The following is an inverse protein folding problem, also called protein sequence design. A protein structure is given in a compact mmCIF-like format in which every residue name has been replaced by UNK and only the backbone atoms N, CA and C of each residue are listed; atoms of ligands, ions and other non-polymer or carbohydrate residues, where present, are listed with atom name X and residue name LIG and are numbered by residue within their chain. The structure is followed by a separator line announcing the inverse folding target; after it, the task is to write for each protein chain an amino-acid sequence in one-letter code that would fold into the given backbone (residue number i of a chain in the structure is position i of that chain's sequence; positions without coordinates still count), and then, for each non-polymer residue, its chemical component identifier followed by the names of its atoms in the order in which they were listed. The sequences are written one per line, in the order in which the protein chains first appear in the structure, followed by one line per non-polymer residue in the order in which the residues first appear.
data_IF_312470842092
#
_entry.id   IF_312470842092
#
_cell.length_a   1.000
_cell.length_b   1.000
_cell.length_c   1.000
_cell.angle_alpha   90.00
_cell.angle_beta   90.00
_cell.angle_gamma   90.00
#
_symmetry.space_group_name_H-M   'P 1'
#
loop_
_entity.id
_entity.type
_entity.pdbx_description
1 polymer ?
#
# COMPACT_ATOMS: atom_id res chain seq x y z
N UNK A 1 52.27 2.12 9.93
CA UNK A 1 51.99 2.47 8.88
C UNK A 1 50.60 1.74 8.35
N UNK A 2 49.64 2.46 9.05
CA UNK A 2 48.46 1.80 9.07
C UNK A 2 47.58 2.07 7.89
N UNK A 3 46.95 1.68 7.20
CA UNK A 3 46.34 1.77 6.56
C UNK A 3 44.38 1.56 6.65
N UNK A 4 44.19 3.09 6.69
CA UNK A 4 42.56 3.49 6.95
C UNK A 4 41.64 3.08 6.08
N UNK A 5 40.99 1.77 5.46
CA UNK A 5 40.16 1.21 4.60
C UNK A 5 38.92 2.66 4.52
N UNK A 6 38.11 2.93 3.99
CA UNK A 6 36.92 3.76 3.97
C UNK A 6 35.97 2.98 4.37
N UNK A 7 35.20 3.86 5.19
CA UNK A 7 33.22 3.19 5.21
C UNK A 7 32.83 3.37 4.43
N UNK A 8 32.16 2.31 3.42
CA UNK A 8 30.51 1.92 3.62
C UNK A 8 30.05 2.88 2.90
N UNK A 9 30.01 3.18 1.13
CA UNK A 9 28.61 3.76 0.57
C UNK A 9 27.74 2.56 0.96
N UNK A 10 27.06 2.31 1.85
CA UNK A 10 25.49 1.34 1.96
C UNK A 10 24.62 2.80 1.26
N UNK A 11 24.55 2.48 0.15
CA UNK A 11 23.26 2.71 -0.79
C UNK A 11 22.07 2.34 0.43
N UNK A 12 21.06 3.50 0.24
CA UNK A 12 19.83 3.37 1.22
C UNK A 12 18.84 2.01 0.90
N UNK A 13 18.94 0.96 1.37
CA UNK A 13 17.87 -0.26 1.75
C UNK A 13 16.54 0.22 0.74
N UNK A 14 16.70 -0.27 -0.46
CA UNK A 14 15.31 -0.41 -0.98
C UNK A 14 14.79 -1.77 -0.58
N UNK A 15 13.89 -1.27 0.72
CA UNK A 15 13.73 -2.09 1.83
C UNK A 15 12.14 -3.26 0.52
N UNK A 16 12.67 -3.54 0.01
CA UNK A 16 12.10 -4.66 -0.91
C UNK A 16 11.07 -4.86 -0.05
N UNK A 17 10.20 -4.74 0.02
CA UNK A 17 8.96 -5.05 0.90
C UNK A 17 8.94 -6.95 0.65
N UNK A 18 8.97 -7.99 1.57
CA UNK A 18 9.30 -9.12 1.36
C UNK A 18 7.56 -9.34 0.99
N UNK A 19 6.85 -10.11 0.00
CA UNK A 19 6.02 -10.41 -0.11
C UNK A 19 5.49 -11.56 0.70
N UNK A 20 4.78 -10.96 1.72
CA UNK A 20 4.14 -12.22 3.27
C UNK A 20 2.88 -12.39 2.21
N UNK A 21 2.81 -13.95 1.30
CA UNK A 21 1.48 -14.35 0.55
C UNK A 21 0.18 -14.68 1.01
N UNK A 22 0.11 -14.33 2.64
CA UNK A 22 -0.71 -14.83 3.14
C UNK A 22 -1.98 -13.44 3.84
N UNK A 23 -1.79 -12.40 3.66
CA UNK A 23 -2.28 -11.51 3.61
C UNK A 23 -3.26 -10.27 2.60
N UNK A 24 -2.79 -10.58 1.47
CA UNK A 24 -3.15 -9.53 0.61
C UNK A 24 -1.75 -8.60 0.06
N UNK A 25 -1.77 -8.00 -1.29
CA UNK A 25 -0.71 -7.01 -1.41
C UNK A 25 -1.45 -5.66 -1.43
N UNK A 26 -0.84 -4.55 -0.60
CA UNK A 26 -1.27 -3.24 -0.04
C UNK A 26 -0.18 -2.73 -0.57
N UNK A 27 -1.07 -1.79 -1.47
CA UNK A 27 -0.34 -0.59 -2.49
C UNK A 27 -0.64 0.75 -2.04
N UNK A 28 0.14 1.74 -2.13
CA UNK A 28 -0.16 3.23 -1.92
C UNK A 28 -0.98 3.95 -3.69
N UNK A 29 -1.88 4.33 -3.78
CA UNK A 29 -2.54 4.82 -5.28
C UNK A 29 -2.34 6.28 -5.04
N UNK A 30 -2.08 7.30 -6.25
CA UNK A 30 -2.95 8.53 -5.99
C UNK A 30 -3.97 8.60 -7.27
N UNK A 31 -5.20 9.09 -7.12
CA UNK A 31 -6.37 9.80 -7.77
C UNK A 31 -6.03 11.12 -8.60
N UNK A 32 -5.84 10.72 -10.24
CA UNK A 32 -5.03 11.07 -10.73
C UNK A 32 -6.16 12.64 -11.40
N UNK A 33 -7.34 11.55 -11.84
CA UNK A 33 -8.13 11.57 -12.85
C UNK A 33 -9.95 11.83 -12.17
N UNK A 34 -10.90 12.34 -12.66
CA UNK A 34 -12.38 12.72 -11.59
C UNK A 34 -12.98 12.13 -12.33
N UNK A 35 -13.13 11.04 -13.51
CA UNK A 35 -13.55 10.60 -14.42
C UNK A 35 -14.82 9.25 -13.54
N UNK A 36 -13.67 9.00 -12.58
CA UNK A 36 -14.58 7.93 -11.34
C UNK A 36 -13.65 7.82 -9.97
N UNK A 37 -14.33 8.69 -9.16
CA UNK A 37 -14.00 8.96 -7.38
C UNK A 37 -14.23 7.36 -7.03
N UNK A 38 -12.86 6.29 -6.44
CA UNK A 38 -13.58 5.37 -5.64
C UNK A 38 -13.97 5.77 -4.85
N UNK A 39 -14.62 4.47 -4.13
CA UNK A 39 -15.54 4.89 -2.46
C UNK A 39 -14.62 4.25 -1.82
N UNK A 40 -14.34 4.06 -0.54
CA UNK A 40 -13.58 4.07 0.57
C UNK A 40 -14.30 2.45 1.11
N UNK A 41 -13.98 1.26 0.73
CA UNK A 41 -14.69 0.42 1.18
C UNK A 41 -14.74 0.21 2.65
N UNK A 42 -14.17 0.89 3.45
CA UNK A 42 -14.69 1.30 4.47
C UNK A 42 -15.43 1.94 5.36
N UNK A 43 -15.24 2.99 5.29
CA UNK A 43 -16.45 4.44 5.65
C UNK A 43 -17.44 4.75 4.49
N UNK A 44 -17.16 4.24 3.32
CA UNK A 44 -18.44 4.73 1.82
C UNK A 44 -18.04 6.11 1.31
N UNK A 45 -17.06 6.83 2.16
CA UNK A 45 -16.63 8.18 1.15
C UNK A 45 -15.91 8.14 0.17
N UNK A 46 -16.22 9.05 -0.94
CA UNK A 46 -15.19 8.99 -1.97
C UNK A 46 -14.24 9.62 -1.82
N UNK A 47 -12.90 8.95 -2.38
CA UNK A 47 -11.80 9.44 -2.11
C UNK A 47 -11.28 11.12 -3.26
N UNK A 48 -10.62 11.41 -2.38
CA UNK A 48 -11.05 13.20 -3.37
C UNK A 48 -9.85 12.93 -4.32
N UNK A 49 -9.90 14.10 -4.98
CA UNK A 49 -8.87 13.86 -6.35
C UNK A 49 -7.19 14.53 -5.74
N UNK A 50 -6.33 14.07 -6.26
CA UNK A 50 -5.15 14.34 -5.66
C UNK A 50 -5.09 13.84 -4.44
N UNK A 51 -5.65 12.87 -3.75
CA UNK A 51 -5.15 12.27 -2.49
C UNK A 51 -4.65 10.73 -2.41
N UNK A 52 -3.75 10.50 -1.66
CA UNK A 52 -3.24 9.28 -1.40
C UNK A 52 -4.20 8.27 -0.85
N UNK A 53 -4.30 7.03 -1.48
CA UNK A 53 -5.29 5.87 -1.04
C UNK A 53 -4.55 4.44 -0.68
N UNK A 54 -5.31 3.52 -0.17
CA UNK A 54 -4.60 2.72 0.02
C UNK A 54 -5.50 1.44 -1.13
N UNK A 55 -4.92 0.72 -1.97
CA UNK A 55 -5.45 -0.27 -2.48
C UNK A 55 -4.60 -1.75 -1.58
N UNK A 56 -6.08 -2.94 -1.60
CA UNK A 56 -5.57 -4.03 -1.04
C UNK A 56 -6.34 -5.02 -2.25
N UNK A 57 -5.15 -5.96 -2.52
CA UNK A 57 -5.52 -6.80 -3.18
C UNK A 57 -4.96 -8.02 -2.61
N UNK A 58 -6.55 -8.57 -2.66
CA UNK A 58 -6.66 -10.45 -2.05
C UNK A 58 -6.38 -11.48 -3.21
N UNK A 59 -5.74 -12.73 -3.27
CA UNK A 59 -5.95 -13.74 -4.06
C UNK A 59 -7.49 -14.18 -3.93
N UNK A 60 -8.41 -14.53 -4.71
CA UNK A 60 -9.34 -15.21 -4.69
C UNK A 60 -9.47 -16.30 -5.36
N UNK A 61 -10.34 -17.53 -5.19
CA UNK A 61 -10.59 -18.48 -6.08
C UNK A 61 -10.57 -18.37 -8.10
N UNK A 62 -11.08 -17.00 -8.01
CA UNK A 62 -11.47 -16.67 -9.50
C UNK A 62 -10.39 -15.19 -9.76
N UNK A 63 -9.29 -15.16 -9.30
CA UNK A 63 -8.52 -14.03 -9.19
C UNK A 63 -8.17 -13.46 -8.74
N UNK A 64 -8.20 -11.79 -8.38
CA UNK A 64 -8.06 -11.05 -7.42
C UNK A 64 -9.38 -10.17 -7.02
N UNK A 65 -9.47 -9.74 -5.87
CA UNK A 65 -10.01 -8.81 -5.69
C UNK A 65 -9.55 -7.60 -5.41
N UNK A 66 -9.59 -6.32 -5.72
CA UNK A 66 -8.81 -5.03 -5.09
C UNK A 66 -9.92 -4.29 -3.91
N UNK A 67 -9.74 -3.96 -3.56
CA UNK A 67 -10.34 -2.41 -2.32
C UNK A 67 -9.55 -1.49 -2.06
N UNK A 68 -10.35 -0.57 -1.80
CA UNK A 68 -9.68 0.51 -1.50
C UNK A 68 -10.27 1.36 -0.72
N UNK A 69 -9.07 1.96 0.29
CA UNK A 69 -9.14 3.00 1.49
C UNK A 69 -8.47 4.07 1.35
N UNK A 70 -9.23 5.35 2.05
CA UNK A 70 -9.19 6.65 2.03
C UNK A 70 -7.55 6.87 2.91
N UNK A 71 -7.21 5.93 4.00
CA UNK A 71 -6.33 5.82 4.67
C UNK A 71 -5.88 4.81 5.10
N UNK A 72 -4.69 4.57 5.69
CA UNK A 72 -4.34 3.57 6.94
C UNK A 72 -5.17 2.78 7.81
N UNK A 73 -5.98 3.57 8.43
CA UNK A 73 -7.06 3.67 9.57
C UNK A 73 -7.90 2.77 9.12
N UNK A 74 -8.90 3.30 7.93
CA UNK A 74 -9.36 2.56 6.98
C UNK A 74 -8.86 1.28 6.90
N UNK A 75 -7.95 0.82 6.04
CA UNK A 75 -6.88 -0.25 5.39
C UNK A 75 -7.06 -1.24 7.22
N UNK A 76 -6.81 -0.85 8.22
CA UNK A 76 -6.52 -1.42 8.98
C UNK A 76 -7.92 -2.22 10.08
N UNK A 77 -8.81 -1.40 9.57
CA UNK A 77 -10.66 -1.90 9.71
C UNK A 77 -10.88 -3.17 9.31
N UNK A 78 -10.09 -3.63 7.80
CA UNK A 78 -10.87 -4.59 7.29
C UNK A 78 -9.49 -5.92 7.10
N UNK A 79 -8.30 -5.75 7.39
CA UNK A 79 -7.56 -6.46 7.91
C UNK A 79 -7.20 -6.89 9.71
N UNK A 80 -7.96 -6.14 10.07
CA UNK A 80 -7.75 -6.49 11.73
C UNK A 80 -9.35 -6.00 12.30
N UNK A 81 -10.47 -7.10 11.86
CA UNK A 81 -11.97 -6.98 12.03
C UNK A 81 -11.58 -7.49 13.99
N UNK A 82 -11.31 -6.38 14.61
CA UNK A 82 -11.80 -6.95 16.30
C UNK A 82 -13.42 -7.04 16.93
#
# INVERSE_FOLDING_TARGET
MSAHNPPANRRPDRTAAEPQPERGDVSTRVLLDSGTRPTCDACGDSIELKAKHKCLTVPDDDGFEEYTFCDDACLARRVDPQ
#
